data_IF_212400973967
#
_entry.id   IF_212400973967
#
_cell.length_a   1.000
_cell.length_b   1.000
_cell.length_c   1.000
_cell.angle_alpha   90.00
_cell.angle_beta   90.00
_cell.angle_gamma   90.00
#
_symmetry.space_group_name_H-M   'P 1'
#
loop_
_entity.id
_entity.type
_entity.pdbx_description
1 polymer ?
#
# COMPACT_ATOMS: atom_id res chain seq x y z
N UNK A 1 -3.84 4.96 23.35
CA UNK A 1 -2.97 3.83 24.69
C UNK A 1 -4.14 3.63 25.87
N UNK A 2 -4.94 4.84 25.70
CA UNK A 2 -6.14 4.15 26.91
C UNK A 2 -6.96 3.85 26.16
N UNK A 3 -7.22 3.37 24.48
CA UNK A 3 -8.76 2.53 24.18
C UNK A 3 -7.65 1.15 24.70
N UNK A 4 -6.71 0.51 24.16
CA UNK A 4 -6.12 -0.11 24.41
C UNK A 4 -5.86 -1.01 26.10
N UNK A 5 -5.46 0.60 26.81
CA UNK A 5 -5.95 -0.47 28.13
C UNK A 5 -7.22 -0.72 28.89
N UNK A 6 -8.16 0.36 28.35
CA UNK A 6 -9.91 0.04 28.40
C UNK A 6 -10.37 -0.88 27.83
N UNK A 7 -9.50 -1.53 26.60
CA UNK A 7 -10.30 -2.93 26.33
C UNK A 7 -9.46 -3.59 26.84
N UNK A 8 -8.15 -3.99 27.44
CA UNK A 8 -7.45 -4.76 28.19
C UNK A 8 -8.36 -4.84 29.91
N UNK A 9 -8.51 -3.60 30.74
CA UNK A 9 -9.21 -3.22 31.36
C UNK A 9 -10.44 -3.76 31.67
N UNK A 10 -11.20 -3.88 30.80
CA UNK A 10 -12.86 -4.42 30.55
C UNK A 10 -12.84 -5.90 30.52
N UNK A 11 -11.60 -6.37 30.55
CA UNK A 11 -11.50 -8.08 30.47
C UNK A 11 -11.64 -8.84 29.57
N UNK A 12 -11.33 -7.78 28.51
CA UNK A 12 -11.40 -8.62 27.13
C UNK A 12 -10.16 -9.39 26.81
N UNK A 13 -10.17 -10.72 26.88
CA UNK A 13 -8.98 -11.96 26.71
C UNK A 13 -9.50 -12.53 25.10
N UNK A 14 -8.58 -12.66 24.99
CA UNK A 14 -8.32 -13.48 23.08
C UNK A 14 -8.48 -14.54 23.54
N UNK A 15 -9.53 -15.04 22.88
CA UNK A 15 -9.33 -16.21 22.21
C UNK A 15 -8.07 -16.70 21.06
N UNK A 16 -7.03 -17.50 21.24
CA UNK A 16 -5.90 -18.03 20.05
C UNK A 16 -7.00 -18.98 19.55
N UNK A 17 -6.42 -19.00 18.17
CA UNK A 17 -6.79 -19.75 17.60
C UNK A 17 -6.09 -21.44 17.73
N UNK A 18 -6.95 -22.68 17.83
CA UNK A 18 -6.30 -24.05 17.99
C UNK A 18 -5.02 -23.75 17.11
N UNK A 19 -4.77 -23.69 15.76
CA UNK A 19 -3.92 -23.91 15.21
C UNK A 19 -2.27 -22.99 15.95
N UNK A 20 -2.80 -21.91 16.71
CA UNK A 20 -1.65 -20.93 17.17
C UNK A 20 -1.27 -21.96 18.68
N UNK A 21 -2.28 -22.18 19.38
CA UNK A 21 -2.03 -23.01 20.58
C UNK A 21 -1.44 -23.98 20.28
N UNK A 22 -1.68 -24.99 19.40
CA UNK A 22 -1.08 -26.04 18.88
C UNK A 22 1.18 -25.78 18.53
N UNK A 23 0.85 -24.75 17.62
CA UNK A 23 2.38 -24.20 17.17
C UNK A 23 3.15 -24.05 18.75
N UNK A 24 2.02 -23.50 19.55
CA UNK A 24 3.12 -23.42 20.69
C UNK A 24 3.18 -24.27 21.73
N UNK A 25 2.35 -25.69 21.72
CA UNK A 25 2.13 -26.18 22.74
C UNK A 25 1.06 -25.82 24.31
N UNK A 26 0.17 -25.16 24.08
CA UNK A 26 -0.88 -24.91 24.72
C UNK A 26 -0.99 -23.96 25.85
N UNK A 27 0.83 -23.00 25.77
CA UNK A 27 1.10 -21.49 26.31
C UNK A 27 -0.20 -20.94 26.78
N UNK A 28 -0.60 -20.46 25.51
CA UNK A 28 -1.86 -19.80 25.32
C UNK A 28 -3.19 -19.82 25.82
N UNK A 29 -3.72 -19.62 26.73
CA UNK A 29 -4.60 -19.24 27.61
C UNK A 29 -5.88 -19.08 26.78
N UNK A 30 -6.86 -20.39 26.26
CA UNK A 30 -8.20 -19.77 25.52
C UNK A 30 -8.93 -19.61 27.07
N UNK A 31 -10.15 -18.59 26.69
CA UNK A 31 -11.26 -18.46 27.01
C UNK A 31 -12.03 -17.70 26.55
N UNK A 32 -13.03 -18.61 27.02
CA UNK A 32 -14.51 -19.20 25.60
C UNK A 32 -15.43 -17.90 25.27
N UNK A 33 -15.61 -17.00 25.76
CA UNK A 33 -16.46 -15.85 25.59
C UNK A 33 -16.05 -14.61 24.57
N UNK A 34 -15.73 -14.86 23.45
CA UNK A 34 -16.69 -13.63 22.42
C UNK A 34 -17.92 -14.01 22.19
N UNK A 35 -18.71 -13.74 23.11
CA UNK A 35 -20.54 -14.01 22.67
C UNK A 35 -20.67 -12.53 22.18
N UNK A 36 -21.01 -12.46 20.76
CA UNK A 36 -21.67 -11.25 20.17
C UNK A 36 -21.83 -10.08 20.62
N UNK A 37 -21.11 -9.44 21.21
CA UNK A 37 -20.85 -7.97 21.64
C UNK A 37 -20.24 -7.35 21.16
N UNK A 38 -19.40 -7.50 20.19
CA UNK A 38 -18.18 -7.12 19.21
C UNK A 38 -18.68 -5.69 18.32
N UNK A 39 -20.33 -5.74 18.31
CA UNK A 39 -20.63 -4.41 17.14
C UNK A 39 -20.98 -3.39 17.95
N UNK A 40 -21.23 -3.43 19.42
CA UNK A 40 -21.79 -1.85 20.16
C UNK A 40 -20.98 -0.62 20.18
N UNK A 41 -19.34 -0.96 20.69
CA UNK A 41 -18.32 -0.31 20.66
C UNK A 41 -18.13 0.58 19.90
N UNK A 42 -18.02 -0.03 18.25
CA UNK A 42 -16.85 0.38 17.48
C UNK A 42 -17.75 1.20 16.62
N UNK A 43 -17.64 2.51 16.04
CA UNK A 43 -18.20 3.64 15.26
C UNK A 43 -17.94 2.55 13.55
N UNK A 44 -19.38 2.55 12.87
CA UNK A 44 -19.15 2.15 11.95
C UNK A 44 -18.49 3.60 10.95
N UNK A 45 -17.73 2.81 9.98
CA UNK A 45 -17.68 4.76 9.15
C UNK A 45 -18.39 4.67 8.10
N UNK A 46 -18.98 5.26 7.74
CA UNK A 46 -19.73 5.71 6.50
C UNK A 46 -18.39 6.15 5.78
N UNK A 47 -18.43 5.65 4.50
CA UNK A 47 -17.52 5.73 3.24
C UNK A 47 -17.89 7.30 2.84
N UNK A 48 -16.56 7.87 2.46
CA UNK A 48 -16.89 9.29 2.53
C UNK A 48 -16.60 9.32 0.86
N UNK A 49 -17.42 8.77 0.37
CA UNK A 49 -17.75 8.66 -1.36
C UNK A 49 -17.47 9.86 -1.88
N UNK A 50 -18.33 10.92 -1.51
CA UNK A 50 -17.76 12.39 -2.31
C UNK A 50 -16.43 12.78 -1.92
N UNK A 51 -16.03 12.43 -0.81
CA UNK A 51 -14.38 12.81 -0.68
C UNK A 51 -13.61 12.18 -1.41
N UNK A 52 -13.89 10.79 -1.02
CA UNK A 52 -13.10 9.78 -2.24
C UNK A 52 -13.06 10.32 -3.75
N UNK A 53 -14.48 10.26 -4.44
CA UNK A 53 -14.41 10.73 -5.89
C UNK A 53 -13.59 11.96 -5.79
N UNK A 54 -13.04 13.19 -5.22
CA UNK A 54 -13.19 14.47 -5.08
C UNK A 54 -11.72 14.48 -5.33
N UNK A 55 -11.07 13.72 -4.21
CA UNK A 55 -9.20 13.49 -4.00
C UNK A 55 -9.09 12.71 -5.37
N UNK A 56 -9.79 11.77 -5.68
CA UNK A 56 -9.16 11.12 -7.04
C UNK A 56 -8.98 11.95 -8.32
N UNK A 57 -10.20 12.95 -8.56
CA UNK A 57 -10.40 13.18 -9.60
C UNK A 57 -9.05 14.90 -9.69
N UNK A 58 -9.24 15.19 -8.35
CA UNK A 58 -7.96 16.40 -8.24
C UNK A 58 -6.47 15.76 -8.55
N UNK A 59 -6.37 14.29 -7.84
CA UNK A 59 -5.01 13.90 -8.46
C UNK A 59 -4.73 13.48 -9.67
N UNK A 60 -5.82 13.06 -10.42
CA UNK A 60 -6.24 13.03 -11.99
C UNK A 60 -5.40 14.10 -12.90
N UNK A 61 -6.51 15.13 -12.01
CA UNK A 61 -6.24 16.74 -12.83
C UNK A 61 -4.78 17.52 -13.23
N UNK A 62 -4.27 17.07 -11.80
CA UNK A 62 -3.17 17.54 -11.14
C UNK A 62 -1.43 17.14 -12.42
N UNK A 63 -2.04 16.08 -11.97
CA UNK A 63 -0.94 14.74 -13.26
C UNK A 63 -1.17 15.13 -14.28
N UNK A 64 -2.02 14.97 -14.98
CA UNK A 64 -2.78 15.29 -16.51
C UNK A 64 -2.35 16.51 -16.64
N UNK A 65 -2.42 17.67 -15.62
CA UNK A 65 -1.85 19.15 -16.00
C UNK A 65 -0.46 19.29 -16.30
N UNK A 66 0.27 18.30 -14.94
CA UNK A 66 1.78 19.00 -14.96
C UNK A 66 2.12 18.04 -16.21
N UNK A 67 2.32 16.75 -16.69
CA UNK A 67 2.10 16.18 -17.65
C UNK A 67 1.91 17.15 -18.90
N UNK A 68 0.90 17.85 -19.20
CA UNK A 68 0.46 19.10 -20.06
C UNK A 68 1.82 19.81 -20.16
N UNK A 69 1.91 20.47 -18.82
CA UNK A 69 3.30 21.59 -18.71
C UNK A 69 4.54 21.24 -19.09
N UNK A 70 4.73 19.59 -18.71
CA UNK A 70 6.00 19.27 -19.19
C UNK A 70 6.13 19.08 -20.76
N UNK A 71 4.92 18.30 -21.29
CA UNK A 71 5.18 18.27 -22.89
C UNK A 71 5.31 19.86 -23.75
N UNK A 72 5.05 20.72 -23.23
CA UNK A 72 4.77 22.15 -23.65
C UNK A 72 6.15 22.81 -23.41
N UNK A 73 6.80 22.08 -21.99
CA UNK A 73 8.44 22.81 -21.68
C UNK A 73 9.21 21.71 -22.79
N UNK A 74 8.84 20.34 -23.30
CA UNK A 74 9.56 19.73 -23.47
C UNK A 74 9.66 20.07 -24.97
N UNK A 75 8.88 20.50 -25.93
CA UNK A 75 8.19 21.21 -26.69
C UNK A 75 9.28 22.41 -27.21
N UNK A 76 8.99 23.52 -26.37
CA UNK A 76 9.80 24.67 -26.02
C UNK A 76 11.03 24.87 -26.43
N UNK A 77 11.64 23.72 -25.36
CA UNK A 77 13.15 23.59 -25.08
C UNK A 77 13.85 23.12 -26.55
N UNK A 78 13.14 21.72 -27.17
CA UNK A 78 13.05 21.42 -28.11
C UNK A 78 13.54 22.33 -29.59
N UNK A 79 13.23 23.33 -29.25
CA UNK A 79 13.14 24.42 -30.90
C UNK A 79 14.18 25.43 -30.14
N UNK A 80 14.53 25.66 -28.85
CA UNK A 80 15.42 26.59 -28.71
C UNK A 80 16.99 25.93 -28.71
N UNK A 81 17.35 24.47 -28.42
CA UNK A 81 18.31 23.84 -28.20
C UNK A 81 19.20 23.52 -29.81
N UNK A 82 20.29 23.39 -29.57
CA UNK A 82 20.81 22.38 -30.47
C UNK A 82 20.73 21.01 -30.88
N UNK A 83 20.99 20.16 -31.84
CA UNK A 83 20.42 19.15 -31.90
C UNK A 83 21.22 17.61 -31.06
N UNK A 84 22.57 18.40 -30.98
CA UNK A 84 23.41 17.63 -29.30
C UNK A 84 22.43 17.40 -28.46
N UNK A 85 21.82 18.71 -27.60
CA UNK A 85 21.76 18.85 -26.30
C UNK A 85 20.16 18.41 -26.27
N UNK A 86 19.69 18.15 -27.55
CA UNK A 86 18.14 17.89 -27.44
C UNK A 86 18.64 16.11 -27.29
N UNK A 87 19.31 15.68 -28.23
CA UNK A 87 19.59 14.22 -27.71
C UNK A 87 20.08 13.58 -26.60
N UNK A 88 20.85 14.64 -25.35
CA UNK A 88 21.32 14.16 -24.47
C UNK A 88 19.89 14.27 -23.74
N UNK A 89 19.42 15.40 -23.67
CA UNK A 89 17.57 15.71 -22.60
C UNK A 89 17.34 14.08 -22.81
N UNK A 90 17.15 14.24 -24.20
CA UNK A 90 16.05 12.75 -24.72
C UNK A 90 16.74 11.61 -23.77
N UNK A 91 17.75 11.24 -23.31
CA UNK A 91 18.72 9.93 -22.95
C UNK A 91 18.60 10.05 -21.65
N UNK A 92 18.26 11.56 -21.35
CA UNK A 92 18.45 11.33 -19.77
C UNK A 92 17.07 11.62 -19.41
N UNK A 93 15.89 12.00 -19.96
CA UNK A 93 14.45 11.64 -19.42
C UNK A 93 14.82 10.20 -19.86
N UNK A 94 14.95 9.35 -20.57
CA UNK A 94 14.46 7.71 -20.73
C UNK A 94 15.28 7.07 -19.39
N UNK A 95 16.68 7.58 -19.16
CA UNK A 95 17.23 6.86 -18.07
C UNK A 95 16.72 7.51 -16.79
N UNK A 96 15.86 8.46 -16.45
CA UNK A 96 15.45 8.97 -15.23
C UNK A 96 13.97 7.78 -15.65
N UNK A 97 13.58 7.75 -16.43
CA UNK A 97 12.01 7.09 -17.07
C UNK A 97 12.81 5.70 -16.15
N UNK A 98 12.92 4.95 -16.94
CA UNK A 98 13.59 3.50 -16.47
C UNK A 98 14.22 3.22 -15.45
N UNK A 99 15.19 4.86 -15.03
CA UNK A 99 15.61 4.28 -13.37
C UNK A 99 14.33 4.79 -12.39
N UNK A 100 13.13 5.42 -12.70
CA UNK A 100 12.23 5.59 -11.44
C UNK A 100 11.22 4.33 -11.91
N UNK A 101 11.25 3.32 -12.58
CA UNK A 101 10.27 2.39 -12.84
C UNK A 101 11.01 1.54 -11.97
N UNK A 102 12.45 0.87 -12.19
CA UNK A 102 12.89 -0.07 -11.19
C UNK A 102 13.40 0.59 -9.72
N UNK A 103 13.54 1.94 -9.45
CA UNK A 103 13.51 2.40 -7.94
C UNK A 103 12.63 3.01 -7.25
N UNK A 104 11.90 3.75 -8.10
CA UNK A 104 10.93 4.50 -7.20
C UNK A 104 9.48 3.92 -7.80
N UNK A 105 8.83 3.48 -8.25
CA UNK A 105 7.03 3.18 -8.47
C UNK A 105 6.57 2.79 -7.73
N UNK A 106 7.11 1.27 -6.36
CA UNK A 106 6.51 1.02 -5.89
C UNK A 106 7.56 1.08 -4.36
N UNK A 107 7.69 2.64 -3.90
CA UNK A 107 8.69 2.59 -3.20
C UNK A 107 7.98 3.76 -2.26
N UNK A 108 8.29 3.25 -0.75
CA UNK A 108 7.39 3.81 1.13
C UNK A 108 7.76 5.42 0.76
N UNK A 109 9.16 5.67 0.19
CA UNK A 109 9.94 6.95 0.40
C UNK A 109 8.77 8.09 -0.28
N UNK A 110 8.57 7.97 -1.40
CA UNK A 110 7.77 8.85 -2.04
C UNK A 110 6.38 9.43 -1.46
N UNK A 111 6.00 8.44 0.04
CA UNK A 111 4.61 8.87 0.84
C UNK A 111 5.46 9.84 1.58
N UNK A 112 6.65 9.83 2.04
CA UNK A 112 7.32 10.92 2.85
C UNK A 112 7.31 12.35 2.36
N UNK A 113 7.51 12.00 0.84
CA UNK A 113 7.67 13.82 0.42
C UNK A 113 6.27 14.39 -0.12
N UNK A 114 5.32 13.54 0.18
CA UNK A 114 4.00 13.57 -0.41
C UNK A 114 2.91 13.48 0.63
N UNK A 115 3.51 13.99 2.02
CA UNK A 115 2.07 13.41 2.67
C UNK A 115 0.60 13.60 2.28
N UNK A 116 -0.47 12.89 2.14
CA UNK A 116 -1.51 13.18 1.63
C UNK A 116 -2.40 12.20 1.20
N UNK A 117 -3.32 12.02 0.80
CA UNK A 117 -4.88 11.62 0.58
C UNK A 117 -4.29 11.53 -1.25
N UNK A 118 -3.79 12.33 -1.86
CA UNK A 118 -3.50 12.18 -3.23
C UNK A 118 -1.74 12.10 -3.06
N UNK A 119 -1.12 11.29 -2.21
CA UNK A 119 0.09 10.67 -2.28
C UNK A 119 0.31 9.61 -3.21
N UNK A 120 -0.14 8.45 -3.48
CA UNK A 120 -0.62 7.72 -4.48
C UNK A 120 -0.62 8.26 -6.27
N UNK A 121 -1.70 9.18 -6.39
CA UNK A 121 -1.34 9.88 -7.70
C UNK A 121 0.01 10.49 -7.84
N UNK A 122 0.32 11.20 -7.08
CA UNK A 122 1.75 11.81 -7.25
C UNK A 122 2.93 11.38 -7.18
N UNK A 123 2.32 10.04 -6.52
CA UNK A 123 3.67 8.76 -6.70
C UNK A 123 4.19 8.91 -8.49
N UNK A 124 3.21 8.92 -8.89
CA UNK A 124 3.13 8.48 -10.83
C UNK A 124 4.03 9.63 -11.89
N UNK A 125 5.04 9.73 -11.57
CA UNK A 125 5.80 10.29 -11.95
C UNK A 125 6.13 9.82 -13.70
N UNK A 126 5.72 8.41 -14.15
CA UNK A 126 6.26 7.72 -15.49
C UNK A 126 5.47 9.13 -16.71
N UNK A 127 4.35 9.44 -16.25
CA UNK A 127 3.43 9.64 -16.92
C UNK A 127 4.07 11.78 -17.49
N UNK A 128 4.46 12.06 -16.49
CA UNK A 128 4.69 13.49 -16.57
C UNK A 128 6.02 13.62 -17.45
N UNK A 129 7.46 12.38 -17.13
CA UNK A 129 8.57 11.99 -17.83
C UNK A 129 8.32 11.69 -19.32
N UNK A 130 7.36 10.52 -19.48
CA UNK A 130 7.35 10.57 -20.80
C UNK A 130 6.44 11.60 -21.64
N UNK A 131 6.14 12.83 -21.02
CA UNK A 131 4.96 13.52 -21.77
C UNK A 131 6.07 14.51 -21.95
N UNK A 132 7.39 14.74 -21.24
CA UNK A 132 8.38 15.25 -21.32
C UNK A 132 9.39 15.35 -22.95
N UNK A 133 9.44 13.51 -22.67
CA UNK A 133 10.25 13.07 -24.00
C UNK A 133 9.29 13.19 -25.21
N UNK A 134 8.13 13.13 -25.32
CA UNK A 134 7.45 13.44 -26.26
C UNK A 134 7.52 14.99 -26.59
N UNK A 135 7.09 15.58 -25.81
CA UNK A 135 7.79 16.97 -25.86
C UNK A 135 8.72 17.30 -26.79
N UNK A 136 10.22 16.57 -26.11
CA UNK A 136 11.17 16.96 -27.21
C UNK A 136 11.45 16.54 -28.37
N UNK A 137 10.71 14.84 -28.44
CA UNK A 137 10.59 14.43 -29.49
C UNK A 137 9.81 15.47 -30.74
N UNK A 138 8.95 15.94 -30.81
CA UNK A 138 8.38 16.96 -31.53
C UNK A 138 9.36 17.84 -32.88
N UNK A 139 10.32 17.97 -32.22
CA UNK A 139 11.58 18.63 -33.10
C UNK A 139 12.32 18.28 -33.86
N UNK A 140 12.20 16.81 -33.85
CA UNK A 140 13.18 15.67 -34.62
C UNK A 140 12.93 15.67 -36.28
N UNK A 141 13.92 16.72 -36.73
CA UNK A 141 13.76 17.16 -38.23
C UNK A 141 13.70 15.66 -39.01
N UNK A 142 14.84 14.95 -38.04
CA UNK A 142 15.56 13.61 -39.11
C UNK A 142 14.71 12.37 -39.31
N UNK A 143 12.92 12.41 -38.11
CA UNK A 143 12.31 11.57 -38.67
C UNK A 143 10.91 12.20 -39.34
N UNK A 144 10.25 11.04 -40.00
CA UNK A 144 8.99 11.78 -41.08
C UNK A 144 8.28 12.24 -40.24
N UNK A 145 7.29 13.56 -40.51
CA UNK A 145 6.22 14.05 -39.30
C UNK A 145 5.18 13.14 -39.41
N UNK A 146 4.72 11.88 -40.06
CA UNK A 146 3.54 10.75 -39.61
C UNK A 146 3.84 9.99 -39.00
N UNK A 147 5.56 9.18 -38.86
CA UNK A 147 6.52 8.27 -38.03
C UNK A 147 6.15 8.99 -36.40
N UNK A 148 6.58 10.67 -36.77
CA UNK A 148 7.01 10.99 -35.32
C UNK A 148 5.46 11.35 -34.34
N UNK A 149 4.73 11.62 -35.30
CA UNK A 149 3.01 11.72 -35.18
C UNK A 149 2.61 10.65 -34.34
N UNK A 150 3.07 9.21 -34.89
CA UNK A 150 2.98 7.95 -34.17
C UNK A 150 3.86 7.62 -33.26
N UNK A 151 4.70 7.76 -33.13
CA UNK A 151 5.42 7.78 -31.95
C UNK A 151 5.15 8.20 -30.93
N UNK A 152 5.41 9.39 -30.78
CA UNK A 152 4.11 10.54 -29.75
C UNK A 152 3.09 10.37 -29.24
N UNK A 153 2.17 9.71 -30.50
CA UNK A 153 1.11 9.47 -29.88
C UNK A 153 0.84 8.09 -28.78
N UNK A 154 1.85 6.85 -29.35
CA UNK A 154 2.29 5.97 -28.59
C UNK A 154 2.72 6.08 -27.23
N UNK A 155 3.75 7.01 -27.30
CA UNK A 155 4.18 6.98 -26.00
C UNK A 155 3.22 7.84 -24.87
N UNK A 156 2.09 8.58 -25.31
CA UNK A 156 0.84 9.34 -24.50
C UNK A 156 -0.07 8.34 -24.36
N UNK A 157 -0.13 7.34 -25.42
CA UNK A 157 -1.12 6.45 -25.11
C UNK A 157 -0.43 5.40 -23.84
N UNK A 158 0.42 4.33 -24.11
CA UNK A 158 0.81 3.91 -22.93
C UNK A 158 1.31 4.20 -22.03
N UNK A 159 1.74 5.67 -21.46
CA UNK A 159 1.71 6.34 -20.45
C UNK A 159 0.23 6.56 -20.00
N UNK A 160 -0.59 7.27 -20.61
CA UNK A 160 -1.93 7.02 -20.14
C UNK A 160 -2.45 5.98 -19.87
N UNK A 161 -2.27 4.55 -20.58
CA UNK A 161 -2.71 3.41 -19.77
C UNK A 161 -2.23 2.92 -19.00
N UNK A 162 -0.80 3.08 -18.44
CA UNK A 162 -1.10 2.41 -16.90
C UNK A 162 -1.50 3.25 -16.37
N UNK A 163 -1.28 4.48 -16.27
CA UNK A 163 -2.48 5.38 -15.49
C UNK A 163 -3.95 5.09 -14.71
N UNK A 164 -4.46 4.67 -16.26
CA UNK A 164 -6.05 4.35 -16.23
C UNK A 164 -5.99 3.17 -15.96
N UNK A 165 -5.10 2.11 -16.30
CA UNK A 165 -5.50 0.70 -15.84
C UNK A 165 -5.61 0.33 -14.29
N UNK A 166 -5.15 1.50 -13.22
CA UNK A 166 -5.61 1.33 -11.64
C UNK A 166 -6.71 1.97 -11.39
N UNK A 167 -7.24 2.70 -12.44
CA UNK A 167 -8.81 2.82 -12.35
C UNK A 167 -9.58 1.96 -12.86
N UNK A 168 -9.21 1.67 -14.18
CA UNK A 168 -10.20 0.63 -15.03
C UNK A 168 -10.35 -0.93 -14.74
N UNK A 169 -9.42 -1.19 -14.29
CA UNK A 169 -9.33 -2.55 -13.82
C UNK A 169 -10.15 -3.02 -12.69
N UNK A 170 -10.80 -3.96 -13.27
CA UNK A 170 -11.88 -4.84 -12.35
C UNK A 170 -11.77 -5.22 -11.04
N UNK A 171 -12.14 -4.58 -10.02
CA UNK A 171 -12.19 -4.78 -8.37
C UNK A 171 -12.70 -6.19 -8.21
N UNK A 172 -11.57 -6.83 -7.59
CA UNK A 172 -11.58 -8.39 -6.75
C UNK A 172 -13.97 -7.81 -5.85
N UNK A 173 -14.40 -8.98 -6.22
CA UNK A 173 -15.44 -9.38 -5.54
C UNK A 173 -15.09 -9.45 -4.48
N UNK A 174 -15.94 -8.85 -3.00
CA UNK A 174 -15.30 -9.16 -1.76
C UNK A 174 -16.77 -9.54 -1.13
N UNK A 175 -16.78 -10.01 0.30
CA UNK A 175 -17.56 -11.00 0.97
C UNK A 175 -17.01 -10.21 2.53
N UNK A 176 -17.80 -9.65 3.42
CA UNK A 176 -17.19 -9.49 5.22
C UNK A 176 -16.95 -10.65 5.71
N UNK A 177 -15.67 -11.18 6.20
CA UNK A 177 -15.23 -12.48 6.96
C UNK A 177 -14.70 -12.03 7.93
N UNK A 178 -14.80 -12.36 8.96
CA UNK A 178 -14.33 -12.05 10.04
C UNK A 178 -13.48 -13.46 10.82
N UNK A 179 -12.59 -13.62 11.58
CA UNK A 179 -11.89 -14.75 12.73
C UNK A 179 -11.66 -13.50 13.47
N UNK A 180 -12.35 -13.80 14.45
CA UNK A 180 -12.09 -13.06 15.96
C UNK A 180 -12.04 -11.24 15.32
N UNK A 181 -11.47 -10.64 15.32
CA UNK A 181 -11.18 -9.12 15.46
C UNK A 181 -10.29 -8.97 14.08
N UNK A 182 -10.21 -10.34 13.54
CA UNK A 182 -9.01 -9.75 12.14
C UNK A 182 -10.08 -10.26 10.59
N UNK A 183 -10.35 -8.91 10.17
CA UNK A 183 -10.91 -8.92 8.83
C UNK A 183 -10.06 -10.25 7.70
N UNK A 184 -10.30 -11.13 7.45
CA UNK A 184 -10.14 -12.05 6.43
C UNK A 184 -10.55 -11.34 5.27
N UNK A 185 -9.07 -11.77 4.18
CA UNK A 185 -9.63 -11.53 2.52
C UNK A 185 -10.38 -12.50 2.09
N UNK A 186 -11.40 -11.92 1.32
CA UNK A 186 -12.24 -12.73 0.31
C UNK A 186 -11.56 -13.08 -0.86
N UNK A 187 -10.35 -12.74 -1.73
CA UNK A 187 -9.84 -12.86 -2.69
C UNK A 187 -8.60 -12.91 -2.44
N UNK A 188 -7.20 -13.45 -3.31
CA UNK A 188 -5.80 -13.23 -3.59
C UNK A 188 -5.50 -12.01 -3.06
N UNK A 189 -6.37 -10.88 -4.29
CA UNK A 189 -5.91 -9.82 -4.01
C UNK A 189 -6.20 -8.77 -3.10
N UNK A 190 -6.94 -9.42 -1.81
CA UNK A 190 -7.42 -8.24 -0.77
C UNK A 190 -7.05 -8.45 0.16
N UNK A 191 -5.63 -9.16 0.60
CA UNK A 191 -4.72 -9.15 1.66
C UNK A 191 -4.27 -8.01 2.04
N UNK A 192 -4.04 -6.97 1.66
CA UNK A 192 -3.98 -4.92 2.00
C UNK A 192 -4.86 -4.89 2.49
N UNK A 193 -6.24 -4.89 1.69
CA UNK A 193 -7.49 -3.88 2.53
C UNK A 193 -7.83 -4.67 3.40
N UNK A 194 -7.84 -6.19 3.67
CA UNK A 194 -8.06 -6.66 4.87
C UNK A 194 -7.54 -6.36 5.89
N UNK A 195 -6.40 -6.40 6.00
CA UNK A 195 -5.27 -5.85 7.08
C UNK A 195 -5.42 -4.55 7.70
N UNK A 196 -5.79 -3.74 6.09
CA UNK A 196 -5.86 -2.17 6.73
C UNK A 196 -7.24 -1.75 7.32
N UNK A 197 -8.61 -2.85 7.06
CA UNK A 197 -9.40 -3.02 7.73
C UNK A 197 -9.26 -3.57 9.54
N UNK A 198 -8.70 -4.71 9.47
CA UNK A 198 -8.15 -4.85 10.80
C UNK A 198 -7.24 -3.53 11.47
N UNK A 199 -6.36 -2.97 11.15
CA UNK A 199 -6.00 -1.95 11.51
C UNK A 199 -6.79 -0.64 11.78
N UNK A 200 -7.49 -0.16 11.28
CA UNK A 200 -8.90 0.37 11.21
C UNK A 200 -9.83 0.15 12.35
N UNK A 201 -10.24 -1.04 12.19
CA UNK A 201 -10.46 -1.55 13.53
C UNK A 201 -10.18 -2.13 14.68
N UNK A 202 -8.85 -2.59 15.23
CA UNK A 202 -8.00 -1.92 16.23
C UNK A 202 -7.73 -0.52 16.95
N UNK A 203 -8.33 0.30 15.97
CA UNK A 203 -8.41 2.18 16.18
C UNK A 203 -9.75 2.40 16.29
N UNK A 204 -10.71 1.63 16.84
CA UNK A 204 -12.04 1.39 17.02
C UNK A 204 -12.98 1.88 15.66
N UNK A 205 -12.61 1.87 14.85
CA UNK A 205 -13.21 2.34 13.57
C UNK A 205 -13.56 0.80 12.68
N UNK A 206 -14.68 0.70 12.65
CA UNK A 206 -15.19 -0.58 11.70
C UNK A 206 -15.62 0.21 10.54
N UNK A 207 -14.61 -1.00 9.57
CA UNK A 207 -14.51 -0.38 8.33
C UNK A 207 -14.76 -2.45 7.26
N UNK A 208 -15.47 -2.24 6.34
CA UNK A 208 -15.55 -3.43 5.98
C UNK A 208 -14.36 -3.64 4.66
N UNK A 209 -14.20 -4.77 4.67
CA UNK A 209 -13.38 -5.13 3.37
C UNK A 209 -13.09 -4.49 2.27
N UNK A 210 -14.85 -4.69 1.74
CA UNK A 210 -15.08 -4.06 0.58
C UNK A 210 -14.88 -2.60 0.61
N UNK A 211 -15.40 -1.79 1.62
CA UNK A 211 -14.90 0.24 1.62
C UNK A 211 -13.72 -0.08 1.39
N UNK A 212 -12.57 -0.88 2.19
CA UNK A 212 -10.93 -0.69 1.96
C UNK A 212 -10.39 -0.73 0.40
N UNK A 213 -11.64 -2.28 -0.13
CA UNK A 213 -11.04 -2.25 -1.35
C UNK A 213 -11.59 -0.87 -2.24
N UNK A 214 -12.27 -0.38 -1.67
CA UNK A 214 -12.46 1.21 -2.91
C UNK A 214 -11.78 2.28 -2.76
N UNK A 215 -10.89 2.44 -0.94
CA UNK A 215 -10.48 3.37 -0.83
C UNK A 215 -8.79 3.26 -0.89
N UNK A 216 -8.65 1.62 -0.81
CA UNK A 216 -6.65 1.33 -1.28
C UNK A 216 -7.21 1.55 -2.91
N UNK A 217 -7.84 1.52 -3.52
CA UNK A 217 -8.07 1.47 -5.13
C UNK A 217 -7.48 -0.29 -5.52
N UNK A 218 -8.08 -1.21 -4.99
CA UNK A 218 -7.73 -2.24 -5.04
C UNK A 218 -8.44 -3.09 -6.00
N UNK A 219 -7.27 -3.70 -6.81
CA UNK A 219 -7.43 -4.28 -8.36
C UNK A 219 -7.56 -5.86 -8.88
N UNK A 220 -7.31 -6.57 -9.50
CA UNK A 220 -7.06 -7.63 -9.15
C UNK A 220 -6.01 -8.20 -9.49
N UNK A 221 -5.30 -7.00 -9.62
CA UNK A 221 -3.58 -7.39 -9.23
C UNK A 221 -2.40 -7.01 -7.72
N UNK A 222 -4.20 -6.59 -7.15
CA UNK A 222 -3.67 -6.43 -5.81
C UNK A 222 -3.72 -5.11 -5.25
N UNK A 223 -2.81 -4.73 -4.23
CA UNK A 223 -2.91 -3.13 -3.80
C UNK A 223 -1.25 -2.70 -3.64
N UNK A 224 -1.28 -2.25 -4.16
CA UNK A 224 -0.17 -1.14 -4.05
C UNK A 224 0.30 -0.22 -2.39
N UNK A 225 1.27 0.05 -2.00
CA UNK A 225 1.77 0.16 -0.53
C UNK A 225 0.94 2.04 -0.40
N UNK A 226 1.13 2.24 -1.38
CA UNK A 226 0.58 3.97 -2.32
C UNK A 226 -0.94 3.73 -1.97
N UNK A 227 -1.57 2.70 -2.10
CA UNK A 227 -2.70 2.79 -2.22
C UNK A 227 -3.32 2.17 -0.86
N UNK A 228 -2.72 1.49 0.56
CA UNK A 228 -2.91 1.43 1.76
C UNK A 228 -2.68 2.50 2.50
N UNK A 229 -1.78 3.10 1.93
CA UNK A 229 -1.79 4.28 2.48
C UNK A 229 -2.90 5.69 2.66
N UNK A 230 -3.46 5.67 1.47
CA UNK A 230 -4.36 6.24 1.09
C UNK A 230 -5.75 5.75 1.39
N UNK A 231 -5.59 4.40 1.60
CA UNK A 231 -6.96 3.92 1.99
C UNK A 231 -7.25 4.38 3.60
N UNK A 232 -6.24 4.19 4.17
CA UNK A 232 -6.01 4.12 5.81
C UNK A 232 -6.20 5.93 6.15
N UNK A 233 -5.85 6.98 5.48
CA UNK A 233 -5.29 8.35 5.17
C UNK A 233 -6.91 9.01 5.03
N UNK A 234 -7.74 8.09 4.27
CA UNK A 234 -9.17 8.62 4.31
C UNK A 234 -10.09 8.14 5.32
N UNK A 235 -9.73 7.46 5.85
CA UNK A 235 -10.64 6.65 7.00
C UNK A 235 -10.08 6.88 8.46
N UNK A 236 -8.79 7.14 9.01
CA UNK A 236 -8.80 7.27 10.11
C UNK A 236 -9.03 8.93 10.67
N UNK A 237 -9.65 8.66 11.81
CA UNK A 237 -10.42 9.95 12.36
C UNK A 237 -9.25 11.14 12.14
N UNK A 238 -9.79 12.39 12.46
CA UNK A 238 -9.08 13.44 12.20
C UNK A 238 -8.59 14.01 12.97
N UNK A 239 -8.37 13.69 14.19
CA UNK A 239 -6.64 13.74 15.45
C UNK A 239 -5.97 12.89 15.42
N UNK A 240 -6.26 11.71 13.94
CA UNK A 240 -5.25 10.33 13.91
C UNK A 240 -4.50 11.07 12.12
N UNK A 241 -3.21 10.35 12.21
CA UNK A 241 -2.45 10.65 10.83
C UNK A 241 -1.92 9.28 10.59
N UNK A 242 -1.62 8.63 9.05
CA UNK A 242 -1.16 7.72 8.90
C UNK A 242 0.30 8.03 8.48
N UNK A 243 1.39 7.21 9.31
CA UNK A 243 2.62 7.34 9.30
C UNK A 243 3.37 6.27 8.38
N UNK A 244 3.83 6.36 7.10
CA UNK A 244 4.40 5.48 6.57
C UNK A 244 6.42 5.73 6.96
N UNK A 245 6.48 4.59 7.48
CA UNK A 245 8.00 4.95 7.81
C UNK A 245 8.87 3.67 7.96
N UNK A 246 10.24 3.43 7.86
CA UNK A 246 11.29 2.62 8.06
C UNK A 246 11.90 2.79 9.17
N UNK A 247 11.73 1.03 10.07
CA UNK A 247 12.21 0.93 11.49
C UNK A 247 13.63 0.08 11.24
N UNK A 248 14.16 0.38 12.26
CA UNK A 248 15.25 -0.63 12.25
C UNK A 248 15.38 -1.85 12.76
N UNK A 249 14.11 -2.05 14.06
CA UNK A 249 13.28 -3.00 14.63
C UNK A 249 11.98 -3.26 14.81
N UNK A 250 11.23 -4.09 14.95
CA UNK A 250 10.42 -4.67 16.00
C UNK A 250 10.05 -3.60 17.04
N UNK A 251 11.06 -3.02 17.79
CA UNK A 251 11.04 -2.43 19.02
C UNK A 251 10.57 -0.83 18.98
N UNK A 252 11.18 -0.86 17.89
CA UNK A 252 11.02 0.91 17.43
C UNK A 252 9.99 1.25 16.69
N UNK A 253 9.03 0.39 16.30
CA UNK A 253 7.80 0.76 15.56
C UNK A 253 6.86 0.53 16.48
N UNK A 254 5.68 2.11 16.24
CA UNK A 254 4.65 1.58 17.36
C UNK A 254 3.78 0.80 16.99
N UNK A 255 2.82 0.24 17.91
CA UNK A 255 2.00 -0.66 17.44
C UNK A 255 0.59 -0.61 17.88
N UNK A 256 -0.02 -0.93 17.40
CA UNK A 256 -0.31 -1.61 15.90
C UNK A 256 0.44 -0.92 14.71
N UNK A 257 0.74 -1.86 13.94
CA UNK A 257 1.51 -1.23 12.51
C UNK A 257 1.00 -2.52 11.45
N UNK A 258 0.80 -1.86 10.34
CA UNK A 258 0.50 -3.14 9.07
C UNK A 258 2.14 -3.23 8.56
N UNK A 259 2.48 -4.07 8.05
CA UNK A 259 4.07 -4.26 7.45
C UNK A 259 3.89 -5.18 6.26
N UNK A 260 4.65 -4.91 5.29
CA UNK A 260 4.67 -6.04 4.13
C UNK A 260 5.79 -7.24 4.61
N UNK A 261 5.08 -8.40 4.48
CA UNK A 261 6.39 -9.48 4.60
C UNK A 261 6.16 -9.87 3.41
N UNK A 262 7.65 -10.83 2.99
CA UNK A 262 7.96 -10.64 1.47
C UNK A 262 9.19 -11.78 1.55
N UNK A 263 9.15 -13.02 1.33
CA UNK A 263 10.50 -14.14 1.22
C UNK A 263 11.32 -13.80 -0.02
N UNK A 264 12.35 -12.97 0.24
CA UNK A 264 13.78 -12.32 -1.13
C UNK A 264 14.12 -13.71 -1.81
N UNK A 265 14.52 -14.81 -1.16
CA UNK A 265 15.10 -15.83 -1.37
C UNK A 265 14.77 -16.83 -0.93
N UNK A 266 15.43 -17.68 -2.00
CA UNK A 266 15.34 -19.30 -1.98
C UNK A 266 16.83 -20.14 -1.45
N UNK A 267 17.74 -19.22 -0.44
CA UNK A 267 18.17 -19.84 0.02
C UNK A 267 17.94 -21.08 0.90
N UNK A 268 18.98 -21.54 1.27
CA UNK A 268 18.09 -23.08 2.68
C UNK A 268 18.29 -22.84 3.47
N UNK A 269 18.53 -21.44 4.05
CA UNK A 269 18.40 -21.12 5.43
C UNK A 269 16.76 -20.56 5.79
N UNK A 270 16.46 -20.23 4.60
CA UNK A 270 14.72 -20.45 4.40
C UNK A 270 13.66 -20.85 3.73
N UNK A 271 14.17 -22.29 3.30
CA UNK A 271 13.75 -23.30 3.33
C UNK A 271 12.40 -23.53 3.54
N UNK A 272 12.36 -23.13 5.11
CA UNK A 272 11.53 -23.44 5.96
C UNK A 272 10.25 -22.92 5.88
N UNK A 273 10.25 -21.31 5.54
CA UNK A 273 9.11 -20.79 5.39
C UNK A 273 8.37 -21.14 3.59
N UNK A 274 9.44 -21.48 3.32
CA UNK A 274 8.67 -22.23 2.14
C UNK A 274 7.93 -23.34 2.20
N UNK A 275 8.52 -24.29 2.35
CA UNK A 275 8.20 -25.69 2.69
C UNK A 275 7.28 -25.65 3.80
N UNK A 276 7.17 -24.84 4.95
CA UNK A 276 6.28 -25.47 6.45
C UNK A 276 5.32 -24.54 5.99
N UNK A 277 5.74 -23.22 5.81
CA UNK A 277 4.51 -21.88 5.80
C UNK A 277 3.96 -21.45 4.56
N UNK A 278 4.45 -22.31 3.64
CA UNK A 278 3.97 -21.59 1.86
C UNK A 278 4.11 -20.25 1.89
N UNK A 279 5.24 -19.41 1.73
CA UNK A 279 6.07 -18.32 1.50
C UNK A 279 6.34 -18.41 0.22
N UNK A 280 5.65 -18.08 -0.84
CA UNK A 280 6.44 -17.67 -2.44
C UNK A 280 7.61 -17.00 -2.27
N UNK A 281 8.40 -17.15 -3.14
CA UNK A 281 9.63 -15.78 -2.85
C UNK A 281 9.52 -14.83 -4.02
N UNK A 282 9.29 -13.84 -3.81
CA UNK A 282 8.97 -12.58 -4.37
C UNK A 282 7.78 -12.48 -4.40
N UNK A 283 6.46 -13.11 -3.63
CA UNK A 283 4.96 -12.97 -3.56
C UNK A 283 5.33 -12.17 -2.19
N UNK A 284 5.19 -10.09 -2.18
CA UNK A 284 4.59 -9.74 -0.95
C UNK A 284 3.44 -10.18 -0.14
N UNK A 285 3.39 -9.93 0.95
CA UNK A 285 1.86 -10.11 1.37
C UNK A 285 1.65 -9.33 2.86
N UNK A 286 0.69 -8.80 2.58
CA UNK A 286 0.46 -8.07 4.32
C UNK A 286 -0.17 -8.48 5.48
N UNK A 287 0.28 -7.88 6.27
CA UNK A 287 -0.16 -8.69 7.80
C UNK A 287 -0.23 -7.42 8.90
N UNK A 288 -0.74 -7.41 10.13
CA UNK A 288 -0.96 -6.52 11.17
C UNK A 288 0.10 -7.08 12.40
N UNK A 289 1.07 -6.25 12.54
CA UNK A 289 1.78 -6.52 14.24
C UNK A 289 0.51 -6.40 14.87
N UNK A 290 -0.07 -7.03 15.69
CA UNK A 290 -0.56 -6.41 16.50
C UNK A 290 0.29 -5.81 18.28
N UNK A 291 1.24 -7.12 18.82
CA UNK A 291 1.61 -6.69 20.11
C UNK A 291 2.91 -7.82 20.02
N UNK A 292 3.93 -7.45 21.02
CA UNK A 292 5.23 -8.29 21.27
C UNK A 292 4.40 -9.47 22.71
N UNK A 293 5.30 -10.54 22.52
CA UNK A 293 4.79 -11.40 23.70
C UNK A 293 6.41 -11.12 24.36
N UNK A 294 5.84 -12.19 25.62
CA UNK A 294 7.30 -12.18 26.76
C UNK A 294 8.39 -12.97 25.84
N UNK A 295 7.82 -14.15 24.96
CA UNK A 295 9.21 -15.00 24.90
C UNK A 295 9.49 -14.50 23.62
N UNK A 296 9.72 -13.43 23.36
CA UNK A 296 10.27 -12.74 21.25
C UNK A 296 9.15 -13.59 20.60
N UNK A 297 8.23 -13.63 21.23
CA UNK A 297 6.96 -13.96 20.09
C UNK A 297 6.23 -12.57 19.80
N UNK A 298 5.74 -12.34 18.48
CA UNK A 298 5.05 -11.64 18.04
C UNK A 298 3.58 -12.04 17.61
N UNK A 299 2.79 -11.28 18.21
CA UNK A 299 1.12 -11.70 17.40
C UNK A 299 0.83 -11.20 16.27
N UNK A 300 0.63 -11.49 15.34
CA UNK A 300 -0.08 -10.75 14.02
C UNK A 300 -1.60 -11.58 13.71
N UNK A 301 -2.08 -10.64 12.74
CA UNK A 301 -3.37 -10.58 12.31
C UNK A 301 -2.98 -10.79 10.61
N UNK A 302 -3.00 -11.71 10.06
CA UNK A 302 -2.83 -12.41 8.85
C UNK A 302 -4.15 -12.68 8.59
N UNK A 303 -4.43 -11.75 6.87
CA UNK A 303 -5.96 -12.21 6.36
C UNK A 303 -6.25 -13.19 5.87
N UNK A 304 -5.08 -13.91 5.54
CA UNK A 304 -5.34 -14.97 4.46
C UNK A 304 -6.00 -16.62 6.12
N UNK A 305 -5.20 -16.31 7.01
CA UNK A 305 -5.46 -17.06 8.04
C UNK A 305 -5.90 -17.06 9.57
N UNK A 306 -6.11 -15.32 10.12
CA UNK A 306 -6.86 -15.44 10.84
C UNK A 306 -5.48 -14.96 11.91
N UNK A 307 -5.75 -14.92 13.06
CA UNK A 307 -4.31 -14.51 14.41
C UNK A 307 -2.93 -15.90 14.00
N UNK A 308 -1.83 -15.63 14.16
CA UNK A 308 -0.52 -15.75 13.87
C UNK A 308 0.18 -15.24 14.71
N UNK A 309 1.03 -16.01 15.14
CA UNK A 309 2.61 -16.21 16.30
C UNK A 309 3.66 -16.63 15.60
N UNK A 310 4.33 -15.16 15.04
CA UNK A 310 5.97 -15.37 14.28
C UNK A 310 6.54 -15.67 15.32
N UNK A 311 7.81 -15.97 15.21
CA UNK A 311 8.82 -15.26 16.11
C UNK A 311 9.88 -14.14 15.61
N UNK A 312 10.59 -13.14 16.21
CA UNK A 312 11.26 -12.41 15.70
C UNK A 312 12.18 -12.57 14.49
N UNK A 313 12.99 -13.76 14.40
CA UNK A 313 13.65 -14.25 13.30
C UNK A 313 12.98 -14.36 12.06
N UNK A 314 11.21 -14.84 12.16
CA UNK A 314 10.79 -14.07 10.67
C UNK A 314 10.62 -13.24 10.36
N UNK A 315 10.29 -12.30 11.01
CA UNK A 315 10.57 -10.41 10.65
C UNK A 315 12.00 -10.25 10.45
N UNK A 316 12.76 -10.53 10.92
CA UNK A 316 13.95 -10.58 9.94
C UNK A 316 14.57 -11.23 8.65
N UNK A 317 13.66 -11.79 8.57
CA UNK A 317 13.73 -12.54 6.84
C UNK A 317 12.76 -12.00 6.26
N UNK A 318 11.28 -12.03 6.54
CA UNK A 318 10.32 -11.49 5.70
C UNK A 318 9.95 -10.40 5.87
N UNK A 319 10.43 -9.54 7.02
CA UNK A 319 10.08 -7.68 6.77
C UNK A 319 10.83 -6.85 6.08
N UNK A 320 10.93 -6.00 5.33
CA UNK A 320 11.64 -4.77 4.20
C UNK A 320 12.10 -3.82 5.94
N UNK A 321 11.42 -3.56 6.57
CA UNK A 321 11.31 -2.74 7.25
C UNK A 321 10.25 -1.41 7.63
N UNK A 322 9.91 -1.19 6.15
CA UNK A 322 8.66 -0.73 6.15
C UNK A 322 7.47 -0.39 6.95
N UNK A 323 6.64 -0.25 7.57
CA UNK A 323 5.24 -0.11 8.22
C UNK A 323 4.36 0.96 8.21
N UNK A 324 3.25 0.89 7.92
CA UNK A 324 2.36 2.00 7.79
C UNK A 324 1.66 1.60 9.46
N UNK A 325 1.50 2.81 10.44
CA UNK A 325 1.02 2.72 11.44
C UNK A 325 -0.21 4.30 11.28
N UNK A 326 -1.10 3.92 12.25
CA UNK A 326 -2.08 5.27 13.10
C UNK A 326 -1.23 5.79 14.36
N UNK A 327 -1.16 7.30 13.68
CA UNK A 327 -0.50 7.98 14.90
C UNK A 327 -1.63 9.41 15.74
N UNK A 328 -1.10 9.31 16.52
CA UNK A 328 -2.03 10.28 17.36
C UNK A 328 -1.58 11.92 16.87
N UNK A 329 -2.39 12.56 16.59
CA UNK A 329 -2.67 14.30 16.04
C UNK A 329 -3.32 14.51 14.82
N UNK A 330 -3.61 15.97 14.33
CA UNK A 330 -4.04 16.37 13.78
C UNK A 330 -3.33 15.86 12.34
N UNK A 331 -3.87 15.46 11.27
CA UNK A 331 -3.62 15.43 9.28
C UNK A 331 -3.02 17.31 9.25
N UNK A 332 -1.76 17.12 9.07
CA UNK A 332 -1.03 18.58 9.27
C UNK A 332 -1.27 19.03 7.49
#
# INVERSE_FOLDING_TARGET
>A
MHMLEDLMERGYEFHVSERVQRQFGGRLRSSENWGDTSHDWAKEAEFPEAVHRRTLWTGIAAIVGLSALLFIMGYWISRRVGHRIRNVLLVVTFVLGVTYVWLARDSGWQLRLMPGVNGMMYGKWLMPIICFAAGLLTSFSKIRRSHRAVLISLLVCVSSLDFISAAALSRPVTSDRYDDWVTLQSSEATCSPAACATLLQLSGILVSEQDMVRACLTTSRGTSWQGMYRGLSLLVANDCHVGAKKYSSVDEMPLPAIINAELRSTKDEYKRYHEEWGWEPGEPHTVVVFRTEDDDGLLLADAAVGLELWDRRALDVLWNGEALVILPGRKK
#
